data_IF_045231371539
#
_entry.id   IF_045231371539
#
_cell.length_a   1.000
_cell.length_b   1.000
_cell.length_c   1.000
_cell.angle_alpha   90.00
_cell.angle_beta   90.00
_cell.angle_gamma   90.00
#
_symmetry.space_group_name_H-M   'P 1'
#
loop_
_entity.id
_entity.type
_entity.pdbx_description
1 polymer ?
#
# COMPACT_ATOMS: atom_id res chain seq x y z
N UNK A 1 -1.09 13.71 -5.45
CA UNK A 1 -1.67 12.35 -5.37
C UNK A 1 -1.61 12.48 -3.54
N UNK A 2 -2.62 11.31 -3.13
CA UNK A 2 -3.47 11.67 -1.95
C UNK A 2 -3.31 10.26 -1.35
N UNK A 3 -3.08 10.04 -0.05
CA UNK A 3 -4.29 9.01 0.48
C UNK A 3 -5.52 8.81 0.93
N UNK A 4 -5.91 8.35 -0.08
CA UNK A 4 -7.54 8.21 0.01
C UNK A 4 -8.71 7.68 0.69
N UNK A 5 -8.02 6.62 1.15
CA UNK A 5 -8.53 5.54 2.24
C UNK A 5 -7.82 4.84 2.66
N UNK A 6 -8.11 4.69 4.12
CA UNK A 6 -7.41 4.07 5.09
C UNK A 6 -8.06 3.18 6.50
N UNK A 7 -7.76 1.54 6.87
CA UNK A 7 -8.25 1.32 7.95
C UNK A 7 -7.54 0.94 8.45
N UNK A 8 -7.96 0.89 10.03
CA UNK A 8 -7.26 0.12 10.90
C UNK A 8 -8.44 -0.98 11.20
N UNK A 9 -7.74 -2.58 11.04
CA UNK A 9 -8.35 -3.77 11.50
C UNK A 9 -7.75 -4.66 12.31
N UNK A 10 -8.08 -4.41 14.08
CA UNK A 10 -7.34 -5.52 14.87
C UNK A 10 -8.02 -6.89 14.39
N UNK A 11 -8.28 -7.58 13.67
CA UNK A 11 -8.59 -8.98 13.19
C UNK A 11 -7.42 -9.07 12.32
N UNK A 12 -7.63 -10.63 11.97
CA UNK A 12 -6.58 -11.45 10.51
C UNK A 12 -7.27 -10.66 9.39
N UNK A 13 -7.02 -10.20 8.66
CA UNK A 13 -7.60 -9.69 7.26
C UNK A 13 -7.02 -11.08 6.29
N UNK A 14 -8.45 -11.54 5.67
CA UNK A 14 -8.79 -12.52 4.69
C UNK A 14 -8.70 -11.45 3.45
N UNK A 15 -8.97 -12.64 2.07
CA UNK A 15 -9.31 -12.32 0.94
C UNK A 15 -10.71 -11.06 1.03
N UNK A 16 -12.00 -12.16 2.08
CA UNK A 16 -13.11 -11.30 2.01
C UNK A 16 -12.97 -9.78 2.67
N UNK A 17 -12.46 -10.17 3.52
CA UNK A 17 -12.43 -8.45 3.98
C UNK A 17 -11.43 -7.44 3.12
N UNK A 18 -10.32 -7.93 2.63
CA UNK A 18 -9.58 -7.06 1.27
C UNK A 18 -10.63 -6.76 0.31
N UNK A 19 -11.54 -7.50 -0.17
CA UNK A 19 -12.41 -7.13 -1.59
C UNK A 19 -13.16 -6.11 -0.98
N UNK A 20 -14.48 -6.29 0.14
CA UNK A 20 -14.46 -4.92 1.05
C UNK A 20 -13.71 -3.78 1.19
N UNK A 21 -12.55 -4.17 1.18
CA UNK A 21 -11.74 -2.74 1.00
C UNK A 21 -11.76 -1.86 -0.20
N UNK A 22 -11.77 -3.02 -1.14
CA UNK A 22 -11.25 -2.82 -2.61
C UNK A 22 -12.80 -2.40 -3.46
N UNK A 23 -13.78 -2.68 -2.61
CA UNK A 23 -15.16 -1.89 -2.86
C UNK A 23 -15.05 -0.38 -2.76
N UNK A 24 -14.86 0.09 -1.41
CA UNK A 24 -14.80 1.17 -0.62
C UNK A 24 -13.78 1.92 -1.58
N UNK A 25 -12.83 1.72 -1.93
CA UNK A 25 -11.78 2.55 -3.00
C UNK A 25 -12.92 2.71 -4.42
N UNK A 26 -13.25 1.60 -5.31
CA UNK A 26 -14.47 2.00 -6.18
C UNK A 26 -15.64 3.58 -5.54
N UNK A 27 -16.24 2.95 -4.21
CA UNK A 27 -16.96 3.87 -3.98
C UNK A 27 -16.56 5.78 -3.83
N UNK A 28 -14.82 5.50 -3.10
CA UNK A 28 -14.12 6.81 -3.43
C UNK A 28 -13.98 7.71 -4.29
N UNK A 29 -13.46 6.67 -5.42
CA UNK A 29 -12.70 7.20 -6.60
C UNK A 29 -13.48 7.67 -7.46
N UNK A 30 -15.21 6.25 -7.29
CA UNK A 30 -16.12 6.25 -8.76
C UNK A 30 -15.68 6.12 -10.28
N UNK A 31 -16.49 6.48 -10.96
CA UNK A 31 -15.80 5.99 -12.56
C UNK A 31 -14.62 6.73 -13.02
N UNK A 32 -13.53 5.83 -13.23
CA UNK A 32 -12.45 6.60 -14.06
C UNK A 32 -11.50 5.12 -14.40
N UNK A 33 -10.34 5.47 -15.19
CA UNK A 33 -9.42 4.29 -15.59
C UNK A 33 -8.41 4.53 -14.78
N UNK A 34 -8.79 3.79 -13.81
CA UNK A 34 -7.39 3.34 -12.92
C UNK A 34 -6.98 2.03 -12.70
N UNK A 35 -5.35 1.65 -12.57
CA UNK A 35 -4.71 0.65 -12.05
C UNK A 35 -4.31 0.10 -10.99
N UNK A 36 -4.87 -0.75 -10.14
CA UNK A 36 -4.49 -0.86 -8.56
C UNK A 36 -3.60 -1.92 -8.79
N UNK A 37 -2.34 -1.25 -8.04
CA UNK A 37 -1.13 -2.44 -7.73
C UNK A 37 -0.89 -2.78 -6.83
N UNK A 38 -0.72 -3.99 -6.38
CA UNK A 38 -0.25 -4.85 -5.54
C UNK A 38 0.99 -6.00 -5.40
N UNK A 39 1.15 -6.09 -4.22
CA UNK A 39 2.49 -6.82 -3.99
C UNK A 39 1.91 -8.53 -4.06
N UNK A 40 2.44 -9.63 -3.83
CA UNK A 40 2.33 -11.16 -4.17
C UNK A 40 1.23 -11.55 -2.78
N UNK A 41 1.01 -10.91 -2.13
CA UNK A 41 0.60 -11.64 -0.37
C UNK A 41 -0.37 -12.31 -0.72
N UNK A 42 -1.18 -12.93 -0.02
CA UNK A 42 -1.96 -14.36 -0.32
C UNK A 42 -2.86 -13.92 0.14
N UNK A 43 -3.66 -12.66 0.36
CA UNK A 43 -4.85 -12.14 0.87
C UNK A 43 -5.41 -11.27 -0.81
N UNK A 44 -4.16 -11.31 -1.77
CA UNK A 44 -4.65 -10.66 -2.71
C UNK A 44 -5.20 -11.46 -3.58
N UNK A 45 -4.94 -12.83 -3.88
CA UNK A 45 -5.11 -13.84 -4.59
C UNK A 45 -6.65 -14.56 -4.34
N UNK A 46 -7.22 -14.62 -3.06
CA UNK A 46 -7.99 -15.35 -2.64
C UNK A 46 -9.35 -15.77 -3.58
N UNK A 47 -9.94 -14.82 -4.75
CA UNK A 47 -10.79 -14.82 -5.49
C UNK A 47 -11.09 -14.26 -6.69
N UNK A 48 -10.49 -14.86 -7.86
CA UNK A 48 -10.44 -14.90 -9.55
C UNK A 48 -11.85 -14.35 -9.63
N UNK A 49 -12.32 -14.93 -9.77
CA UNK A 49 -14.16 -13.84 -10.28
C UNK A 49 -14.40 -12.42 -9.52
N UNK A 50 -14.04 -12.27 -8.19
CA UNK A 50 -14.22 -10.65 -8.02
C UNK A 50 -13.05 -9.90 -9.37
N UNK A 51 -11.72 -10.34 -9.11
CA UNK A 51 -11.12 -9.67 -9.99
C UNK A 51 -10.93 -9.55 -11.18
N UNK A 52 -12.12 -10.50 -11.97
CA UNK A 52 -12.41 -10.45 -13.29
C UNK A 52 -13.28 -9.59 -13.27
N UNK A 53 -14.31 -9.12 -12.35
CA UNK A 53 -15.56 -8.45 -12.60
C UNK A 53 -14.74 -7.19 -12.10
N UNK A 54 -14.03 -7.08 -11.54
CA UNK A 54 -13.42 -5.56 -10.62
C UNK A 54 -13.49 -4.22 -11.45
N UNK A 55 -14.01 -3.18 -11.29
CA UNK A 55 -14.01 -1.81 -11.74
C UNK A 55 -12.58 -1.44 -12.69
N UNK A 56 -11.39 -1.85 -11.80
CA UNK A 56 -10.49 -1.04 -12.14
C UNK A 56 -9.67 -2.21 -12.47
N UNK A 57 -8.38 -2.01 -13.09
CA UNK A 57 -7.50 -2.66 -13.88
C UNK A 57 -6.72 -3.38 -12.56
N UNK A 58 -6.72 -4.57 -12.38
CA UNK A 58 -5.28 -5.14 -11.74
C UNK A 58 -3.99 -5.67 -11.75
N UNK A 59 -3.16 -5.49 -11.33
CA UNK A 59 -1.69 -5.72 -11.62
C UNK A 59 -1.06 -5.83 -10.33
N UNK A 60 -0.07 -7.05 -10.37
CA UNK A 60 0.53 -7.25 -9.35
C UNK A 60 2.17 -7.24 -9.60
N UNK A 61 2.80 -6.93 -8.40
CA UNK A 61 4.32 -6.48 -8.78
C UNK A 61 4.79 -8.26 -9.02
N UNK A 62 6.57 -8.05 -9.33
CA UNK A 62 7.23 -9.05 -9.86
C UNK A 62 7.67 -9.61 -7.98
N UNK A 63 7.36 -10.88 -7.58
CA UNK A 63 7.54 -11.75 -6.67
C UNK A 63 9.28 -10.85 -6.16
N UNK A 64 9.19 -11.15 -4.52
CA UNK A 64 10.50 -10.58 -4.03
C UNK A 64 10.91 -9.17 -4.68
N UNK A 65 10.37 -8.62 -5.25
CA UNK A 65 10.46 -6.94 -5.62
C UNK A 65 10.28 -5.60 -4.84
N UNK A 66 10.42 -5.65 -3.31
CA UNK A 66 10.00 -4.74 -2.56
C UNK A 66 10.15 -3.27 -2.66
N UNK A 67 11.39 -3.23 -3.46
CA UNK A 67 11.73 -2.11 -4.15
C UNK A 67 10.82 -1.42 -5.06
N UNK A 68 10.67 -2.08 -5.79
CA UNK A 68 9.08 -1.88 -6.66
C UNK A 68 8.16 -1.66 -5.96
N UNK A 69 7.82 -1.50 -5.07
CA UNK A 69 6.75 -1.04 -3.87
C UNK A 69 6.62 0.40 -3.16
N UNK A 70 6.27 1.24 -3.88
CA UNK A 70 6.26 2.68 -2.81
C UNK A 70 5.71 2.90 -1.58
N UNK A 71 4.52 1.85 -1.48
CA UNK A 71 3.82 1.27 0.16
C UNK A 71 5.08 1.29 0.96
N UNK A 72 6.30 0.69 0.61
CA UNK A 72 7.13 0.03 1.79
C UNK A 72 7.83 1.75 2.37
N UNK A 73 8.01 2.70 2.05
CA UNK A 73 8.22 3.42 2.03
C UNK A 73 7.67 4.80 2.79
N UNK A 74 5.94 4.34 2.61
CA UNK A 74 4.97 4.99 3.08
C UNK A 74 4.70 4.26 4.76
N UNK A 75 5.02 3.25 4.89
CA UNK A 75 5.03 1.96 6.09
C UNK A 75 6.25 2.41 6.88
N UNK A 76 7.33 2.70 6.66
CA UNK A 76 8.47 3.02 6.99
C UNK A 76 8.44 4.07 7.56
N UNK A 77 8.04 5.03 6.71
CA UNK A 77 7.53 6.81 7.61
C UNK A 77 6.63 6.52 8.77
N UNK A 78 5.86 5.69 8.36
CA UNK A 78 4.63 5.08 9.60
C UNK A 78 5.29 4.69 10.58
N UNK A 79 6.00 3.76 10.38
CA UNK A 79 6.94 3.02 11.60
C UNK A 79 7.43 3.68 12.33
N UNK A 80 8.16 4.88 11.99
CA UNK A 80 9.31 5.91 12.25
C UNK A 80 8.35 6.92 12.70
N UNK A 81 7.39 7.42 12.30
CA UNK A 81 6.88 8.43 13.29
C UNK A 81 5.80 7.77 14.49
N UNK A 82 5.53 6.73 14.66
CA UNK A 82 4.92 5.59 15.88
C UNK A 82 6.04 5.82 16.86
N UNK A 83 7.53 5.02 16.38
CA UNK A 83 8.51 4.66 17.32
C UNK A 83 8.79 6.00 17.90
N UNK A 84 9.03 7.16 17.60
CA UNK A 84 9.51 8.56 17.91
C UNK A 84 8.50 8.97 18.60
N UNK A 85 7.23 8.62 19.06
CA UNK A 85 6.35 8.96 20.11
C UNK A 85 6.48 8.53 21.22
N UNK A 86 7.54 7.66 21.63
CA UNK A 86 8.01 6.98 23.09
C UNK A 86 7.21 5.45 23.18
N UNK A 87 7.33 5.25 24.43
CA UNK A 87 6.11 3.85 24.91
C UNK A 87 4.54 3.72 24.22
N UNK A 88 4.23 3.13 23.29
CA UNK A 88 2.70 2.46 23.39
C UNK A 88 1.83 2.70 24.79
N UNK A 89 0.94 3.61 24.66
CA UNK A 89 -0.21 3.06 26.05
C UNK A 89 -1.54 2.40 25.34
N UNK A 90 -1.47 0.52 24.54
CA UNK A 90 -2.40 0.34 24.17
C UNK A 90 -2.91 0.42 22.54
N UNK A 91 -3.74 -0.76 22.32
CA UNK A 91 -3.95 0.00 21.30
C UNK A 91 -4.64 1.11 20.47
N UNK A 92 -5.84 1.60 21.39
CA UNK A 92 -6.24 3.13 20.97
C UNK A 92 -5.01 4.04 21.15
N UNK A 93 -3.94 4.17 21.38
CA UNK A 93 -2.78 4.71 21.11
C UNK A 93 -2.11 4.32 20.08
N UNK A 94 -1.86 3.71 19.80
CA UNK A 94 -1.33 2.82 18.48
C UNK A 94 -2.26 3.30 17.38
N UNK A 95 -3.66 3.15 17.09
CA UNK A 95 -4.20 3.43 16.03
C UNK A 95 -4.46 5.14 16.09
N UNK A 96 -4.52 5.82 17.23
CA UNK A 96 -4.28 7.11 17.02
C UNK A 96 -3.23 7.72 16.45
N UNK A 97 -1.98 7.43 16.51
CA UNK A 97 -0.52 7.43 16.05
C UNK A 97 -0.25 7.07 14.80
N UNK A 98 -0.70 6.26 14.04
CA UNK A 98 -1.20 5.78 13.02
C UNK A 98 -1.68 6.29 12.04
N UNK A 99 -3.50 6.72 12.46
CA UNK A 99 -3.92 7.75 11.90
C UNK A 99 -3.10 9.16 11.31
N UNK A 100 -2.95 9.38 12.84
CA UNK A 100 -2.27 11.07 13.01
C UNK A 100 -0.82 10.52 12.04
N UNK A 101 -0.04 9.67 11.89
CA UNK A 101 1.14 9.34 10.83
C UNK A 101 0.60 9.40 9.38
N UNK A 102 -0.68 8.48 9.20
CA UNK A 102 -1.22 8.78 7.76
C UNK A 102 -1.47 10.53 7.26
N UNK A 103 -1.90 11.22 8.19
CA UNK A 103 -2.11 12.79 7.96
C UNK A 103 -0.95 13.39 7.69
N UNK A 104 0.16 12.93 8.21
CA UNK A 104 1.41 13.90 8.02
C UNK A 104 1.87 13.10 6.92
N UNK A 105 1.80 12.37 6.08
CA UNK A 105 2.00 12.18 4.85
C UNK A 105 1.76 12.92 3.73
N UNK A 106 2.26 14.00 3.25
CA UNK A 106 2.34 15.05 2.21
C UNK A 106 2.24 14.53 0.48
N UNK A 107 1.34 15.13 -0.10
CA UNK A 107 1.79 14.50 -1.58
C UNK A 107 3.10 14.70 -2.28
N UNK A 108 4.05 15.69 -1.94
CA UNK A 108 5.62 15.86 -1.90
C UNK A 108 5.98 14.27 -1.67
N UNK A 109 6.30 13.49 0.06
CA UNK A 109 6.46 12.42 0.03
C UNK A 109 6.40 11.47 -0.77
N UNK A 110 4.83 11.06 -1.01
CA UNK A 110 4.49 10.19 -1.65
C UNK A 110 4.90 10.33 -3.38
N UNK A 111 4.94 11.85 -3.82
CA UNK A 111 5.48 11.68 -5.42
C UNK A 111 7.00 11.16 -5.21
N UNK A 112 7.97 11.49 -3.97
CA UNK A 112 9.17 11.09 -3.93
C UNK A 112 9.40 9.64 -3.99
N UNK A 113 8.18 9.18 -3.48
CA UNK A 113 7.91 7.48 -3.06
C UNK A 113 7.70 6.94 -4.47
N UNK A 114 6.98 7.18 -5.39
CA UNK A 114 7.01 6.46 -6.61
C UNK A 114 8.21 7.25 -7.32
N UNK A 115 8.69 7.98 -7.12
CA UNK A 115 10.07 8.41 -8.06
C UNK A 115 11.26 7.38 -7.40
N UNK A 116 11.58 6.86 -6.20
CA UNK A 116 12.26 5.58 -6.06
C UNK A 116 11.55 4.60 -6.16
N UNK A 117 10.78 3.92 -6.09
CA UNK A 117 10.29 2.74 -6.66
C UNK A 117 10.29 3.22 -8.35
N UNK A 118 10.66 3.89 -8.93
CA UNK A 118 10.45 3.94 -10.50
C UNK A 118 12.05 4.40 -10.68
N UNK A 119 12.87 4.44 -10.08
CA UNK A 119 14.39 4.53 -10.21
C UNK A 119 15.00 3.39 -10.14
N UNK A 120 14.11 2.02 -10.19
CA UNK A 120 14.53 1.26 -9.96
C UNK A 120 14.35 0.28 -11.63
N UNK A 121 13.60 0.98 -12.35
CA UNK A 121 12.61 0.41 -13.23
C UNK A 121 13.83 -0.44 -14.25
N UNK A 122 14.64 0.58 -14.59
CA UNK A 122 15.41 1.02 -15.97
C UNK A 122 16.53 -0.43 -15.52
N UNK A 123 16.83 -0.61 -14.37
CA UNK A 123 17.70 -2.23 -13.99
C UNK A 123 17.09 -3.12 -14.01
N UNK A 124 15.77 -3.44 -13.55
CA UNK A 124 14.69 -3.97 -13.96
C UNK A 124 14.72 -4.55 -15.64
N UNK A 125 14.50 -3.65 -16.46
CA UNK A 125 14.55 -3.54 -18.02
C UNK A 125 15.62 -4.76 -18.19
N UNK A 126 16.73 -3.58 -17.43
CA UNK A 126 18.21 -4.24 -17.62
C UNK A 126 18.74 -5.76 -17.51
N UNK A 127 17.96 -6.19 -16.92
CA UNK A 127 18.07 -7.42 -15.84
C UNK A 127 19.40 -7.13 -14.88
N UNK A 128 19.45 -6.20 -14.44
CA UNK A 128 20.71 -6.14 -13.20
C UNK A 128 20.37 -6.78 -12.40
N UNK A 129 21.16 -7.18 -11.21
CA UNK A 129 20.84 -7.45 -9.99
C UNK A 129 20.67 -6.28 -8.84
N UNK A 130 19.92 -6.43 -8.80
CA UNK A 130 18.81 -5.38 -7.67
C UNK A 130 19.60 -5.72 -5.95
N UNK A 131 20.11 -5.52 -5.22
CA UNK A 131 20.60 -6.36 -3.81
C UNK A 131 19.28 -5.77 -3.11
N UNK A 132 18.62 -6.57 -2.09
CA UNK A 132 17.56 -6.59 -1.23
C UNK A 132 18.24 -5.73 -0.02
N UNK A 133 17.76 -4.81 0.42
CA UNK A 133 18.40 -4.12 1.49
C UNK A 133 17.68 -4.41 3.21
#
# INVERSE_FOLDING_TARGET
MNIIHCEAIFTAVNSLIYQEFLKKILEVLGNGDYTVVMDNAPIHHGNKTFYDTYHYRVRYLPPYSPFLNPCEEVFSQMKNSVRRNGPLNGNNDLTQRMVSSCTEITTDNLQRYLLHAESFFQKCLNLEDIPRE
#
